data_IF_898365914683
#
_entry.id   IF_898365914683
#
_cell.length_a   1.000
_cell.length_b   1.000
_cell.length_c   1.000
_cell.angle_alpha   90.00
_cell.angle_beta   90.00
_cell.angle_gamma   90.00
#
_symmetry.space_group_name_H-M   'P 1'
#
loop_
_entity.id
_entity.type
_entity.pdbx_description
1 polymer ?
#
# COMPACT_ATOMS: atom_id res chain seq x y z
N UNK A 1 29.25 -7.31 -5.66
CA UNK A 1 28.59 -7.82 -4.66
C UNK A 1 26.64 -7.22 -5.76
N UNK A 2 25.88 -8.04 -6.17
CA UNK A 2 25.22 -7.48 -6.86
C UNK A 2 24.05 -6.63 -6.10
N UNK A 3 23.70 -5.46 -6.11
CA UNK A 3 22.86 -4.55 -5.29
C UNK A 3 21.68 -4.92 -5.22
N UNK A 4 20.78 -5.28 -3.78
CA UNK A 4 19.84 -5.74 -3.15
C UNK A 4 18.22 -5.51 -4.16
N UNK A 5 17.97 -6.29 -4.63
CA UNK A 5 16.67 -5.88 -5.59
C UNK A 5 15.57 -6.66 -4.86
N UNK A 6 15.52 -7.44 -3.83
CA UNK A 6 14.83 -7.52 -3.03
C UNK A 6 14.49 -7.38 -1.26
N UNK A 7 13.12 -6.96 -0.99
CA UNK A 7 12.87 -6.41 0.15
C UNK A 7 12.26 -7.78 0.55
N UNK A 8 12.49 -8.12 2.34
CA UNK A 8 11.76 -8.78 3.46
C UNK A 8 11.02 -8.09 4.28
N UNK A 9 9.92 -8.33 4.44
CA UNK A 9 9.42 -8.11 5.83
C UNK A 9 8.62 -9.19 6.34
N UNK A 10 8.51 -9.30 8.05
CA UNK A 10 8.11 -9.91 9.12
C UNK A 10 7.10 -9.49 9.76
N UNK A 11 5.55 -9.98 8.95
CA UNK A 11 4.74 -9.50 9.70
C UNK A 11 3.42 -10.01 10.10
N UNK A 12 2.63 -9.66 11.36
CA UNK A 12 1.69 -10.44 11.97
C UNK A 12 0.21 -10.03 11.12
N UNK A 13 0.19 -9.09 10.04
CA UNK A 13 -0.88 -8.67 9.27
C UNK A 13 -1.58 -9.80 8.54
N UNK A 14 -2.66 -9.70 7.97
CA UNK A 14 -3.32 -11.26 6.54
C UNK A 14 -3.14 -10.34 5.44
N UNK A 15 -3.11 -11.35 4.45
CA UNK A 15 -3.28 -10.55 3.19
C UNK A 15 -4.22 -9.50 2.85
N UNK A 16 -5.29 -9.87 3.19
CA UNK A 16 -6.78 -8.78 3.46
C UNK A 16 -6.83 -7.83 3.78
N UNK A 17 -6.00 -7.57 4.88
CA UNK A 17 -5.21 -6.52 5.58
C UNK A 17 -4.28 -5.34 4.75
N UNK A 18 -2.97 -6.30 4.53
CA UNK A 18 -2.55 -5.74 3.40
C UNK A 18 -2.91 -5.16 1.74
N UNK A 19 -3.85 -5.72 1.53
CA UNK A 19 -4.70 -5.27 0.24
C UNK A 19 -5.26 -4.34 0.46
N UNK A 20 -6.15 -3.80 1.67
CA UNK A 20 -6.70 -2.78 2.05
C UNK A 20 -5.85 -1.61 2.20
N UNK A 21 -4.73 -2.03 2.93
CA UNK A 21 -3.68 -0.67 3.33
C UNK A 21 -3.03 -0.08 2.12
N UNK A 22 -3.33 -1.47 0.96
CA UNK A 22 -2.36 -1.06 -0.55
C UNK A 22 -0.58 -1.31 -0.43
N UNK A 23 -0.45 -1.96 0.71
CA UNK A 23 0.44 -2.55 1.01
C UNK A 23 1.13 -3.18 2.21
N UNK A 24 2.52 -3.08 2.94
CA UNK A 24 2.65 -3.57 4.26
C UNK A 24 3.25 -2.12 4.76
N UNK A 25 2.93 -2.14 5.65
CA UNK A 25 3.07 -0.88 6.96
C UNK A 25 4.05 -0.61 8.15
N UNK A 26 4.52 0.29 8.75
CA UNK A 26 4.59 0.28 10.20
C UNK A 26 6.48 0.04 10.03
N UNK A 27 7.25 0.13 9.13
CA UNK A 27 8.28 -0.22 8.61
C UNK A 27 9.52 0.80 9.29
N UNK A 28 10.81 0.41 9.73
CA UNK A 28 12.17 1.13 10.49
C UNK A 28 12.65 0.47 9.14
N UNK A 29 12.76 1.54 8.11
CA UNK A 29 14.13 0.90 7.11
C UNK A 29 14.82 2.12 6.27
N UNK A 30 15.34 1.80 5.57
CA UNK A 30 16.21 2.83 4.77
C UNK A 30 15.38 2.87 3.59
N UNK A 31 14.70 4.09 3.28
CA UNK A 31 13.44 4.42 1.96
C UNK A 31 14.34 4.39 1.14
N UNK A 32 15.77 4.58 0.62
CA UNK A 32 16.41 5.23 -0.87
C UNK A 32 16.93 3.85 -1.32
N UNK A 33 17.12 2.92 0.12
CA UNK A 33 17.13 1.86 -0.22
C UNK A 33 16.28 0.71 -0.66
N UNK A 34 15.38 0.64 -0.27
CA UNK A 34 13.71 0.02 -0.11
C UNK A 34 13.29 0.13 -1.36
N UNK A 35 13.57 1.59 -2.03
CA UNK A 35 13.01 2.10 -3.65
C UNK A 35 13.57 1.48 -4.31
N UNK A 36 14.80 1.37 -4.41
CA UNK A 36 15.63 0.60 -5.25
C UNK A 36 15.22 -0.67 -5.34
N UNK A 37 14.75 -1.42 -4.27
CA UNK A 37 14.17 -2.98 -4.90
C UNK A 37 12.72 -2.94 -5.48
N UNK A 38 12.98 -3.91 -6.33
CA UNK A 38 11.73 -4.14 -7.49
C UNK A 38 10.28 -5.29 -6.65
N UNK A 39 11.03 -6.02 -5.82
CA UNK A 39 10.30 -7.04 -5.15
C UNK A 39 10.20 -6.85 -3.37
N UNK A 40 9.30 -6.58 -2.80
CA UNK A 40 8.88 -7.42 -1.26
C UNK A 40 8.05 -8.69 -0.85
N UNK A 41 9.11 -9.55 -0.36
CA UNK A 41 8.27 -10.90 -0.06
C UNK A 41 8.35 -10.48 1.57
N UNK A 42 6.47 -10.85 1.48
CA UNK A 42 6.41 -10.94 2.82
C UNK A 42 6.03 -12.01 3.91
N UNK A 43 6.81 -12.44 4.86
CA UNK A 43 6.82 -13.38 5.76
C UNK A 43 6.00 -13.37 6.99
N UNK A 44 5.66 -14.36 7.22
CA UNK A 44 4.45 -14.46 8.87
C UNK A 44 5.32 -14.21 9.84
N UNK A 45 5.01 -13.57 10.93
CA UNK A 45 5.52 -13.25 11.80
C UNK A 45 4.41 -13.90 12.93
N UNK A 46 4.14 -15.62 13.07
CA UNK A 46 3.19 -16.61 13.65
C UNK A 46 3.86 -15.85 15.29
N UNK A 47 4.91 -15.53 15.44
CA UNK A 47 5.03 -15.25 16.77
C UNK A 47 4.37 -14.14 17.23
N UNK A 48 3.83 -12.99 17.17
CA UNK A 48 2.93 -12.44 17.39
C UNK A 48 2.04 -12.66 18.68
N UNK A 49 1.42 -11.51 19.04
CA UNK A 49 0.76 -11.66 19.94
C UNK A 49 -1.03 -11.47 19.05
N UNK A 50 -0.53 -11.09 17.81
CA UNK A 50 -1.97 -10.01 16.88
C UNK A 50 -1.43 -10.82 15.73
N UNK A 51 -1.24 -12.08 15.86
CA UNK A 51 -1.23 -12.76 14.74
C UNK A 51 -2.36 -13.04 13.92
N UNK A 52 -2.78 -12.14 12.37
CA UNK A 52 -4.43 -12.28 11.69
C UNK A 52 -4.05 -13.74 10.80
N UNK A 53 -2.97 -14.27 10.02
CA UNK A 53 -2.86 -14.95 9.29
C UNK A 53 -2.56 -16.51 9.91
N UNK A 54 -2.93 -17.72 8.82
CA UNK A 54 -2.60 -18.91 9.51
C UNK A 54 -1.08 -20.06 9.31
N UNK A 55 -0.26 -19.30 8.73
CA UNK A 55 1.19 -19.50 7.67
C UNK A 55 1.79 -20.20 8.68
N UNK A 56 2.93 -20.67 8.36
CA UNK A 56 3.73 -20.67 9.73
C UNK A 56 4.70 -19.61 9.90
N UNK A 57 5.55 -19.86 11.07
CA UNK A 57 5.91 -18.56 11.35
C UNK A 57 7.44 -18.41 10.05
N UNK A 58 7.87 -17.30 9.82
CA UNK A 58 8.98 -17.21 9.18
C UNK A 58 8.64 -17.25 7.35
N UNK A 59 7.34 -18.40 6.86
CA UNK A 59 6.65 -18.61 5.43
C UNK A 59 6.57 -17.53 4.99
N UNK A 60 7.23 -17.42 3.70
CA UNK A 60 6.60 -16.50 2.98
C UNK A 60 4.91 -16.71 1.84
N UNK A 61 4.51 -16.02 2.37
CA UNK A 61 2.90 -16.25 1.70
C UNK A 61 2.56 -15.20 0.90
N UNK A 62 2.89 -13.63 0.16
CA UNK A 62 2.75 -12.89 -0.43
C UNK A 62 4.29 -12.70 -1.00
N UNK A 63 3.93 -12.17 -2.45
CA UNK A 63 5.21 -11.32 -3.12
C UNK A 63 4.30 -10.01 -3.79
N UNK A 64 5.36 -8.75 -3.76
CA UNK A 64 4.64 -7.44 -3.95
C UNK A 64 5.88 -6.88 -4.75
N UNK A 65 5.10 -6.33 -6.21
CA UNK A 65 6.17 -4.90 -6.49
C UNK A 65 5.97 -4.08 -6.18
N UNK A 66 7.22 -3.43 -5.70
CA UNK A 66 7.44 -2.27 -5.20
C UNK A 66 6.78 -1.02 -5.87
N UNK A 67 5.86 -0.27 -5.58
CA UNK A 67 5.31 1.59 -6.32
C UNK A 67 5.36 2.25 -6.15
N UNK A 68 5.93 2.35 -4.12
CA UNK A 68 6.66 3.31 -3.77
C UNK A 68 6.77 3.08 -2.48
N UNK A 69 7.60 3.92 -1.98
CA UNK A 69 8.05 3.94 -0.04
C UNK A 69 7.39 5.07 0.37
N UNK A 70 6.45 5.60 0.87
CA UNK A 70 6.01 6.66 1.31
C UNK A 70 5.63 6.38 3.23
N UNK A 71 5.30 7.55 3.72
CA UNK A 71 5.26 7.47 5.21
C UNK A 71 4.06 6.48 5.58
N UNK A 72 4.25 5.64 6.49
CA UNK A 72 2.83 4.79 7.01
C UNK A 72 1.68 5.57 7.28
N UNK A 73 0.31 5.38 7.34
CA UNK A 73 -0.56 6.06 8.59
C UNK A 73 -0.58 5.67 9.51
N UNK A 74 -0.06 4.46 10.15
CA UNK A 74 -0.47 3.79 11.21
C UNK A 74 0.88 4.48 12.52
N UNK A 75 1.78 4.60 11.61
CA UNK A 75 2.92 5.05 12.76
C UNK A 75 3.87 6.05 12.29
N UNK A 76 3.88 7.39 12.93
CA UNK A 76 4.69 8.38 12.38
C UNK A 76 6.80 7.73 12.09
N UNK A 77 7.29 8.08 11.86
CA UNK A 77 8.66 7.71 11.54
C UNK A 77 8.54 6.56 10.69
N UNK A 78 7.55 5.69 10.59
CA UNK A 78 7.46 4.38 9.69
C UNK A 78 7.31 5.11 8.45
N UNK A 79 7.62 3.38 7.59
CA UNK A 79 7.12 3.74 5.79
C UNK A 79 6.53 2.88 5.94
N UNK A 80 5.26 2.89 4.96
CA UNK A 80 4.70 1.95 4.03
C UNK A 80 5.23 1.80 2.60
N UNK A 81 5.29 0.43 2.51
CA UNK A 81 6.01 0.12 1.37
C UNK A 81 4.49 -0.62 0.57
N UNK A 82 3.89 0.69 -0.63
CA UNK A 82 3.07 0.64 -1.20
C UNK A 82 3.41 -0.62 -2.35
N UNK A 83 2.30 -1.15 -3.09
CA UNK A 83 2.39 -2.54 -3.94
C UNK A 83 2.00 -2.11 -5.26
N UNK A 84 2.49 -2.26 -6.58
CA UNK A 84 1.59 -2.12 -7.85
C UNK A 84 0.80 -3.43 -8.02
N UNK A 85 1.48 -4.77 -7.91
CA UNK A 85 1.02 -6.07 -7.91
C UNK A 85 1.08 -6.78 -7.13
N UNK A 86 0.50 -7.42 -6.61
CA UNK A 86 0.55 -8.92 -5.47
C UNK A 86 1.05 -10.43 -6.03
N UNK A 87 1.18 -11.35 -5.56
CA UNK A 87 1.35 -12.60 -6.10
C UNK A 87 1.36 -13.68 -5.01
N UNK A 88 0.31 -14.11 -4.52
CA UNK A 88 0.36 -15.60 -3.66
C UNK A 88 1.46 -16.54 -4.30
N UNK A 89 2.09 -16.81 -2.98
CA UNK A 89 3.20 -17.96 -2.63
C UNK A 89 2.78 -18.49 -1.21
N UNK A 90 3.36 -19.70 -1.07
CA UNK A 90 3.27 -20.92 0.29
C UNK A 90 4.71 -21.31 -0.10
N UNK A 91 5.98 -20.61 0.84
CA UNK A 91 6.94 -21.27 0.36
C UNK A 91 7.20 -21.07 2.17
N UNK A 92 7.77 -21.99 2.85
CA UNK A 92 7.97 -22.03 4.54
C UNK A 92 9.74 -21.60 4.48
N UNK A 93 10.15 -21.11 6.02
CA UNK A 93 11.11 -21.11 5.78
C UNK A 93 12.08 -19.54 5.26
N UNK A 94 11.21 -18.34 4.55
CA UNK A 94 12.23 -17.79 4.00
C UNK A 94 11.94 -16.54 4.65
N UNK A 95 12.44 -16.60 5.92
CA UNK A 95 12.53 -15.76 7.15
C UNK A 95 13.86 -16.10 7.73
N UNK A 96 14.79 -15.08 7.87
CA UNK A 96 16.39 -14.86 8.66
C UNK A 96 16.42 -13.56 8.64
N UNK A 97 16.21 -13.54 10.52
CA UNK A 97 17.35 -12.26 10.77
C UNK A 97 16.02 -11.88 12.27
N UNK A 98 17.11 -10.80 12.68
CA UNK A 98 16.61 -10.65 14.21
C UNK A 98 15.67 -9.33 13.91
N UNK A 99 16.22 -8.20 12.94
CA UNK A 99 15.01 -7.09 12.77
C UNK A 99 14.06 -7.41 11.54
N UNK A 100 12.70 -7.11 11.37
CA UNK A 100 11.80 -7.42 10.80
C UNK A 100 11.45 -6.99 9.53
N UNK A 101 12.69 -5.94 8.98
CA UNK A 101 13.05 -6.43 7.91
C UNK A 101 14.29 -6.68 7.05
N UNK A 102 14.32 -6.92 5.95
CA UNK A 102 15.45 -7.16 5.72
C UNK A 102 15.94 -7.17 3.94
N UNK A 103 17.16 -7.09 3.35
CA UNK A 103 17.64 -6.34 2.35
C UNK A 103 18.50 -7.98 1.26
N UNK A 104 17.36 -8.42 0.73
CA UNK A 104 18.28 -9.43 -0.52
C UNK A 104 18.25 -9.53 -1.97
N UNK A 105 19.16 -9.91 -2.34
CA UNK A 105 18.52 -10.66 -4.18
C UNK A 105 17.70 -11.43 -4.34
N UNK A 106 17.35 -11.74 -5.92
CA UNK A 106 16.35 -12.45 -5.96
C UNK A 106 17.01 -13.76 -5.94
N UNK A 107 18.46 -13.93 -6.15
CA UNK A 107 19.04 -15.32 -6.19
C UNK A 107 19.43 -15.90 -4.79
N UNK A 108 19.38 -15.04 -3.57
CA UNK A 108 18.95 -15.47 -1.91
C UNK A 108 17.69 -16.12 -2.14
N UNK A 109 16.60 -16.69 -2.88
CA UNK A 109 15.84 -17.45 -2.66
C UNK A 109 15.77 -18.62 -3.75
N UNK A 110 16.15 -19.66 -2.86
CA UNK A 110 15.76 -21.14 -3.77
C UNK A 110 14.82 -21.74 -4.62
N UNK A 111 13.67 -20.96 -3.68
CA UNK A 111 12.25 -22.37 -3.81
C UNK A 111 11.30 -21.01 -4.27
N UNK A 112 11.84 -19.77 -4.61
CA UNK A 112 10.84 -18.77 -4.98
C UNK A 112 11.45 -17.91 -6.78
N UNK A 113 10.67 -18.32 -7.75
CA UNK A 113 10.74 -17.78 -8.42
C UNK A 113 9.91 -16.59 -8.91
N UNK A 114 10.33 -15.55 -8.95
CA UNK A 114 10.01 -13.68 -9.37
C UNK A 114 9.28 -14.40 -10.52
N UNK A 115 10.17 -15.05 -11.68
CA UNK A 115 9.74 -14.53 -12.81
C UNK A 115 8.36 -15.52 -13.39
N UNK A 116 7.71 -16.63 -12.66
CA UNK A 116 7.11 -17.48 -12.71
C UNK A 116 5.82 -17.61 -11.91
N UNK A 117 5.83 -16.54 -10.56
CA UNK A 117 4.76 -15.64 -9.97
C UNK A 117 3.42 -15.19 -10.84
N UNK A 118 2.52 -15.40 -10.31
CA UNK A 118 0.49 -15.22 -11.09
C UNK A 118 0.97 -13.43 -9.91
N UNK A 119 1.19 -12.21 -10.78
CA UNK A 119 1.29 -11.22 -10.12
C UNK A 119 -0.31 -10.76 -10.58
N UNK A 120 -1.06 -10.29 -9.50
CA UNK A 120 -2.64 -9.33 -9.80
C UNK A 120 -2.28 -8.34 -9.43
N UNK A 121 -3.08 -6.61 -10.08
CA UNK A 121 -3.30 -5.91 -9.88
C UNK A 121 -3.33 -5.66 -8.86
N UNK A 122 -3.47 -4.70 -7.82
CA UNK A 122 -3.74 -4.60 -6.24
C UNK A 122 -4.74 -3.91 -6.77
N UNK A 123 -6.32 -5.01 -5.17
CA UNK A 123 -7.43 -3.78 -5.43
C UNK A 123 -7.67 -2.21 -5.40
N UNK A 124 -8.51 -1.84 -6.25
CA UNK A 124 -8.65 -0.40 -6.75
C UNK A 124 -9.26 0.08 -4.94
N UNK A 125 -8.53 0.50 -4.60
CA UNK A 125 -9.04 1.31 -3.00
C UNK A 125 -10.74 1.18 -2.72
N UNK A 126 -11.51 0.14 -2.10
CA UNK A 126 -12.94 0.90 -1.43
C UNK A 126 -13.08 2.17 -1.67
N UNK A 127 -13.64 2.71 -2.56
CA UNK A 127 -13.84 4.22 -2.67
C UNK A 127 -14.57 4.60 -1.69
N UNK A 128 -14.43 4.48 -0.82
CA UNK A 128 -15.41 5.29 0.85
C UNK A 128 -15.41 6.45 0.73
N UNK A 129 -14.40 7.46 0.14
CA UNK A 129 -14.43 8.60 -1.09
C UNK A 129 -14.48 8.61 -2.31
N UNK A 130 -15.23 8.21 -3.33
CA UNK A 130 -15.27 8.77 -4.23
C UNK A 130 -15.84 10.08 -4.18
N UNK A 131 -15.42 11.55 -4.01
CA UNK A 131 -16.46 12.69 -4.25
C UNK A 131 -17.59 12.11 -4.87
N UNK A 132 -18.75 11.79 -4.63
CA UNK A 132 -19.55 11.82 -5.97
C UNK A 132 -19.39 13.01 -7.26
N UNK A 133 -18.92 12.39 -8.32
CA UNK A 133 -18.54 13.11 -9.68
C UNK A 133 -19.60 14.20 -9.43
N UNK A 134 -18.79 15.28 -9.12
CA UNK A 134 -19.59 16.46 -8.51
C UNK A 134 -20.61 16.91 -10.09
N UNK A 135 -21.88 16.46 -9.88
CA UNK A 135 -22.51 16.56 -10.98
C UNK A 135 -22.61 17.97 -11.36
N UNK A 136 -22.16 18.39 -12.75
CA UNK A 136 -22.14 20.03 -13.63
C UNK A 136 -23.36 20.48 -13.20
N UNK A 137 -22.96 21.35 -11.87
CA UNK A 137 -23.69 22.74 -11.55
C UNK A 137 -24.00 23.66 -12.55
N UNK A 138 -25.48 23.68 -12.88
CA UNK A 138 -25.72 24.51 -14.00
C UNK A 138 -25.50 26.07 -12.66
N UNK A 139 -24.78 27.21 -13.39
CA UNK A 139 -25.72 28.94 -12.77
C UNK A 139 -26.27 28.83 -12.05
N UNK A 140 -27.18 28.50 -12.02
CA UNK A 140 -28.75 28.43 -11.21
C UNK A 140 -28.44 28.22 -9.71
N UNK A 141 -28.15 26.60 -9.80
CA UNK A 141 -27.52 25.65 -8.25
C UNK A 141 -26.68 26.01 -8.17
N UNK A 142 -25.69 26.59 -8.27
CA UNK A 142 -24.34 27.46 -8.03
C UNK A 142 -24.79 28.72 -7.43
N UNK A 143 -25.90 29.63 -7.94
CA UNK A 143 -26.34 30.45 -6.71
C UNK A 143 -27.01 30.29 -6.17
N UNK A 144 -28.10 29.46 -6.13
CA UNK A 144 -28.70 28.86 -5.25
C UNK A 144 -28.01 28.45 -3.77
N UNK A 145 -27.18 27.50 -4.25
CA UNK A 145 -26.20 27.40 -2.67
C UNK A 145 -25.67 28.09 -2.28
N UNK A 146 -24.89 28.87 -3.00
CA UNK A 146 -23.93 30.40 -2.64
C UNK A 146 -24.98 31.45 -1.55
N UNK A 147 -26.37 31.66 -2.17
CA UNK A 147 -27.45 32.23 -1.75
C UNK A 147 -27.98 31.74 -0.33
N UNK A 148 -27.78 30.36 -0.32
CA UNK A 148 -28.22 29.62 1.03
C UNK A 148 -27.38 30.21 1.79
N UNK A 149 -26.38 29.85 1.53
CA UNK A 149 -24.79 30.45 2.80
C UNK A 149 -24.64 31.63 3.26
N UNK A 150 -24.79 32.48 2.06
CA UNK A 150 -24.18 34.10 2.72
C UNK A 150 -25.44 34.85 2.84
N UNK A 151 -26.81 34.36 2.50
CA UNK A 151 -28.03 34.67 2.79
C UNK A 151 -27.98 36.12 2.00
N UNK A 152 -28.08 35.92 0.81
CA UNK A 152 -28.25 37.21 -0.15
C UNK A 152 -29.08 36.21 -1.49
N UNK A 153 -29.78 37.08 -1.95
CA UNK A 153 -30.23 37.21 -3.01
C UNK A 153 -29.60 36.18 -4.12
N UNK A 154 -30.06 35.41 -4.98
CA UNK A 154 -29.33 35.06 -6.16
C UNK A 154 -28.84 35.39 -6.70
N UNK A 155 -29.63 36.95 -7.00
CA UNK A 155 -29.45 37.92 -7.84
C UNK A 155 -28.41 39.11 -7.67
N UNK A 156 -28.25 38.99 -6.75
CA UNK A 156 -26.83 39.50 -6.17
C UNK A 156 -25.61 39.19 -6.29
N UNK A 157 -25.56 37.48 -7.13
CA UNK A 157 -24.23 37.24 -6.53
C UNK A 157 -23.44 36.77 -7.79
N UNK A 158 -22.13 37.16 -8.34
CA UNK A 158 -21.52 36.86 -9.60
C UNK A 158 -20.32 36.03 -9.30
N UNK A 159 -20.30 35.32 -10.44
CA UNK A 159 -19.09 33.96 -10.47
C UNK A 159 -18.37 34.31 -12.18
N UNK A 160 -17.02 34.52 -11.86
CA UNK A 160 -16.06 34.74 -12.65
C UNK A 160 -15.40 33.22 -12.83
N UNK A 161 -15.37 32.73 -13.97
CA UNK A 161 -14.37 31.57 -14.33
C UNK A 161 -13.21 32.56 -15.10
N UNK A 162 -12.11 32.35 -14.23
CA UNK A 162 -10.71 32.58 -15.29
C UNK A 162 -9.82 31.11 -15.05
N UNK A 163 -9.60 31.45 -17.07
CA UNK A 163 -8.82 30.54 -17.59
C UNK A 163 -7.51 30.77 -17.64
#
# INVERSE_FOLDING_TARGET
MANANVLSVLTSKSVETILADGGTQSWALDRARAKACRYVVICRNARSQHVEGIEPHGSAFLVGRIKDVVPSTETEGRWLIQLSEYAHCDVPGQWEGRNPVAYWTEADYDELDFGTLDFQPMPEPENEYAPPRAQPLTLAQAKAGLSAAFDVPPSAIEIIIRA
#
